data_IF_421119261716
#
_entry.id   IF_421119261716
#
_cell.length_a   1.000
_cell.length_b   1.000
_cell.length_c   1.000
_cell.angle_alpha   90.00
_cell.angle_beta   90.00
_cell.angle_gamma   90.00
#
_symmetry.space_group_name_H-M   'P 1'
#
loop_
_entity.id
_entity.type
_entity.pdbx_description
1 polymer ?
#
# COMPACT_ATOMS: atom_id res chain seq x y z
N UNK A 1 -7.01 8.99 3.65
CA UNK A 1 -6.94 7.75 3.73
C UNK A 1 -7.62 6.49 3.61
N UNK A 2 -8.32 6.41 4.81
CA UNK A 2 -9.33 4.86 4.73
C UNK A 2 -10.16 5.29 4.00
N UNK A 3 -11.02 6.50 3.68
CA UNK A 3 -11.89 6.59 2.55
C UNK A 3 -11.49 5.92 1.52
N UNK A 4 -10.08 6.51 1.17
CA UNK A 4 -9.64 5.69 -0.55
C UNK A 4 -9.78 4.57 -0.57
N UNK A 5 -9.41 3.75 0.06
CA UNK A 5 -8.58 2.28 0.71
C UNK A 5 -10.16 1.57 0.05
N UNK A 6 -11.32 2.20 0.65
CA UNK A 6 -13.35 1.90 0.50
C UNK A 6 -13.66 2.44 -0.53
N UNK A 7 -12.90 2.94 -1.36
CA UNK A 7 -13.18 3.43 -2.66
C UNK A 7 -12.85 2.20 -3.43
N UNK A 8 -11.99 2.26 -3.37
CA UNK A 8 -10.69 0.95 -3.93
C UNK A 8 -11.32 -0.03 -4.05
N UNK A 9 -11.47 -0.92 -2.58
CA UNK A 9 -12.22 -1.97 -2.33
C UNK A 9 -13.24 -1.71 -1.24
N UNK A 10 -14.67 -1.91 -2.10
CA UNK A 10 -15.61 -1.21 -1.38
C UNK A 10 -16.51 -2.33 -0.23
N UNK A 11 -16.07 -3.88 -0.62
CA UNK A 11 -16.20 -4.27 0.53
C UNK A 11 -15.25 -4.79 1.54
N UNK A 12 -14.66 -3.97 1.68
CA UNK A 12 -13.56 -3.74 2.62
C UNK A 12 -13.44 -2.58 3.48
N UNK A 13 -13.93 -2.36 4.92
CA UNK A 13 -14.02 -1.70 5.64
C UNK A 13 -12.67 -1.44 7.06
N UNK A 14 -12.03 -0.19 6.95
CA UNK A 14 -11.11 -0.15 7.36
C UNK A 14 -11.16 -0.25 9.00
N UNK A 15 -10.85 -0.71 9.93
CA UNK A 15 -10.88 -1.02 11.37
C UNK A 15 -10.19 -0.70 11.97
N UNK A 16 -8.63 0.33 11.58
CA UNK A 16 -7.63 0.92 12.25
C UNK A 16 -6.57 0.38 11.94
N UNK A 17 -5.33 1.55 12.58
CA UNK A 17 -4.23 1.86 11.97
C UNK A 17 -3.52 1.13 12.75
N UNK A 18 -2.49 0.29 12.06
CA UNK A 18 -1.83 -0.91 13.00
C UNK A 18 -0.09 -0.44 12.47
N UNK A 19 0.37 0.17 11.92
CA UNK A 19 1.08 0.70 11.68
C UNK A 19 1.69 1.88 10.77
N UNK A 20 3.10 2.23 10.49
CA UNK A 20 3.59 2.65 9.88
C UNK A 20 4.93 3.33 10.19
N UNK A 21 5.32 3.36 8.84
CA UNK A 21 6.76 3.56 8.71
C UNK A 21 7.53 4.94 7.91
N UNK A 22 8.56 4.26 7.46
CA UNK A 22 9.43 5.19 6.27
C UNK A 22 8.83 5.65 4.86
N UNK A 23 8.14 4.30 4.84
CA UNK A 23 7.56 4.08 3.38
C UNK A 23 5.67 4.37 3.42
N UNK A 24 5.20 4.28 4.39
CA UNK A 24 3.64 4.15 4.26
C UNK A 24 2.77 3.50 5.44
N UNK A 25 1.63 3.63 5.43
CA UNK A 25 1.25 3.07 6.75
C UNK A 25 0.38 2.44 6.62
N UNK A 26 0.30 0.73 7.27
CA UNK A 26 -0.58 -0.04 7.20
C UNK A 26 -2.19 0.09 8.01
N UNK A 27 -3.08 -0.76 7.38
CA UNK A 27 -4.51 -0.58 7.93
C UNK A 27 -5.03 -2.00 8.09
N UNK A 28 -5.79 -2.16 9.17
CA UNK A 28 -6.32 -3.15 9.40
C UNK A 28 -7.87 -3.16 8.83
N UNK A 29 -8.10 -4.12 7.86
CA UNK A 29 -9.70 -4.02 7.23
C UNK A 29 -10.28 -4.97 7.66
N UNK A 30 -11.64 -5.03 7.62
CA UNK A 30 -12.31 -6.09 7.94
C UNK A 30 -13.28 -6.37 6.69
N UNK A 31 -13.93 -7.78 6.46
CA UNK A 31 -15.10 -7.83 5.19
C UNK A 31 -16.10 -8.72 5.86
N UNK A 32 -17.36 -8.05 5.71
CA UNK A 32 -18.35 -9.57 6.17
C UNK A 32 -19.46 -9.81 4.88
N UNK A 33 -19.26 -11.30 4.90
CA UNK A 33 -19.73 -11.81 3.67
C UNK A 33 -20.73 -13.14 4.18
N UNK A 34 -21.86 -13.22 4.17
CA UNK A 34 -22.81 -14.34 4.63
C UNK A 34 -22.48 -14.68 6.06
N UNK A 35 -22.49 -13.99 6.80
CA UNK A 35 -21.45 -13.83 7.98
C UNK A 35 -20.21 -14.70 8.36
N UNK A 36 -19.77 -14.17 7.42
CA UNK A 36 -18.59 -15.08 7.91
C UNK A 36 -17.24 -13.42 7.81
N UNK A 37 -16.65 -13.14 8.39
CA UNK A 37 -15.63 -12.53 9.02
C UNK A 37 -14.48 -12.37 8.33
N UNK A 38 -14.07 -12.06 7.26
CA UNK A 38 -12.33 -12.07 7.20
C UNK A 38 -12.05 -10.28 7.58
N UNK A 39 -10.45 -10.51 7.59
CA UNK A 39 -9.49 -9.94 8.15
C UNK A 39 -8.39 -9.56 7.07
N UNK A 40 -8.07 -8.16 6.39
CA UNK A 40 -6.50 -8.48 5.85
C UNK A 40 -5.74 -7.15 6.62
N UNK A 41 -4.87 -6.67 6.12
CA UNK A 41 -3.74 -5.54 6.27
C UNK A 41 -3.70 -5.13 4.49
N UNK A 42 -3.87 -4.18 4.57
CA UNK A 42 -3.63 -3.08 3.51
C UNK A 42 -2.76 -2.22 3.66
N UNK A 43 -1.63 -1.87 3.06
CA UNK A 43 0.03 -1.39 3.06
C UNK A 43 -0.91 0.00 2.36
N UNK A 44 -0.31 1.41 2.51
CA UNK A 44 -0.35 2.46 1.89
C UNK A 44 1.06 2.91 1.35
N UNK A 45 1.37 3.03 0.58
CA UNK A 45 2.58 3.66 -0.09
C UNK A 45 2.28 4.83 -1.07
N UNK A 46 3.23 6.17 -0.34
CA UNK A 46 2.99 7.28 -1.20
C UNK A 46 4.09 7.60 -1.82
N UNK A 47 3.97 7.99 -3.12
CA UNK A 47 4.94 8.40 -3.56
C UNK A 47 5.30 9.86 -4.72
N UNK A 48 5.80 10.90 -4.36
CA UNK A 48 6.87 10.99 -2.95
C UNK A 48 5.85 10.59 -1.88
N UNK A 49 6.66 10.35 -1.00
CA UNK A 49 6.37 10.11 0.59
C UNK A 49 5.95 11.38 1.40
N UNK A 50 6.84 12.67 0.80
CA UNK A 50 6.21 13.81 1.33
C UNK A 50 6.08 14.94 -0.29
N UNK A 51 5.24 15.27 0.13
CA UNK A 51 5.34 16.75 -0.80
C UNK A 51 6.58 17.88 -1.38
N UNK A 52 7.60 17.95 -0.43
CA UNK A 52 8.44 18.59 -0.45
C UNK A 52 9.84 17.91 -1.08
N UNK A 53 9.20 16.62 -1.13
CA UNK A 53 10.56 16.05 -2.07
C UNK A 53 10.65 16.70 -3.51
N UNK A 54 9.01 16.42 -4.25
CA UNK A 54 8.99 17.50 -5.89
C UNK A 54 9.87 18.67 -5.57
N UNK A 55 9.64 19.74 -4.43
CA UNK A 55 10.25 21.12 -4.95
C UNK A 55 11.82 20.68 -4.38
N UNK A 56 12.01 19.61 -3.95
CA UNK A 56 13.80 19.31 -3.55
C UNK A 56 14.14 19.24 -4.90
N UNK A 57 13.64 18.30 -5.35
CA UNK A 57 14.41 17.77 -7.07
C UNK A 57 14.07 19.09 -7.95
N UNK A 58 12.94 19.94 -7.72
CA UNK A 58 13.06 20.91 -8.51
C UNK A 58 13.99 21.99 -8.76
N UNK A 59 14.32 22.00 -6.95
CA UNK A 59 15.07 23.35 -6.83
C UNK A 59 16.35 22.58 -7.04
N UNK A 60 17.23 21.78 -7.24
CA UNK A 60 18.04 20.57 -7.69
C UNK A 60 18.61 20.46 -9.56
N UNK A 61 16.81 21.61 -9.92
CA UNK A 61 17.54 21.34 -11.43
C UNK A 61 16.71 20.53 -12.48
N UNK A 62 15.79 19.58 -11.62
CA UNK A 62 15.33 18.90 -12.45
C UNK A 62 13.75 19.34 -12.81
N UNK A 63 13.51 19.02 -14.11
CA UNK A 63 11.99 19.79 -14.82
C UNK A 63 10.77 18.84 -14.08
N UNK A 64 10.27 19.40 -14.46
CA UNK A 64 8.75 18.59 -13.98
C UNK A 64 8.61 16.92 -14.82
N UNK A 65 8.57 17.03 -16.01
CA UNK A 65 8.87 15.76 -16.64
C UNK A 65 10.15 14.59 -15.95
N UNK A 66 10.98 15.42 -15.92
CA UNK A 66 11.90 15.05 -15.07
C UNK A 66 11.79 14.23 -13.92
N UNK A 67 11.06 14.93 -12.83
CA UNK A 67 10.33 14.66 -11.57
C UNK A 67 9.50 13.24 -11.80
N UNK A 68 8.50 13.61 -12.63
CA UNK A 68 7.68 12.56 -12.79
C UNK A 68 8.24 11.69 -13.33
N UNK A 69 9.25 11.19 -13.97
CA UNK A 69 9.67 9.95 -14.88
C UNK A 69 10.95 9.14 -13.97
N UNK A 70 11.79 10.01 -13.14
CA UNK A 70 12.52 9.61 -11.75
C UNK A 70 11.13 9.04 -10.69
N UNK A 71 10.33 9.57 -10.44
CA UNK A 71 9.67 8.74 -9.14
C UNK A 71 8.50 8.03 -9.99
N UNK A 72 8.08 7.67 -11.40
CA UNK A 72 7.52 6.38 -12.04
C UNK A 72 8.70 5.49 -12.17
N UNK A 73 9.90 5.55 -12.15
CA UNK A 73 11.00 4.59 -12.02
C UNK A 73 10.38 4.19 -10.30
N UNK A 74 10.38 5.12 -9.46
CA UNK A 74 10.17 4.34 -7.95
C UNK A 74 9.13 3.59 -8.22
N UNK A 75 8.09 3.76 -8.34
CA UNK A 75 6.58 2.85 -8.46
C UNK A 75 6.66 1.70 -9.12
N UNK A 76 7.14 2.17 -10.62
CA UNK A 76 7.71 1.05 -11.18
C UNK A 76 8.87 -0.33 -10.10
N UNK A 77 9.91 -0.26 -9.92
CA UNK A 77 10.35 -0.83 -9.05
C UNK A 77 9.44 -0.99 -8.28
N UNK A 78 8.43 -0.57 -7.22
CA UNK A 78 7.91 -1.44 -5.71
C UNK A 78 7.02 -2.32 -6.79
N UNK A 79 5.88 -1.72 -7.99
CA UNK A 79 5.26 -2.70 -8.60
C UNK A 79 5.69 -4.73 -8.77
N UNK A 80 7.30 -4.15 -9.36
CA UNK A 80 7.91 -5.83 -9.90
C UNK A 80 8.24 -6.09 -8.66
N UNK A 81 8.12 -5.46 -7.28
CA UNK A 81 8.51 -6.23 -6.18
C UNK A 81 7.38 -6.41 -5.53
N UNK A 82 5.84 -5.88 -5.77
CA UNK A 82 4.52 -6.57 -5.61
C UNK A 82 4.41 -7.52 -6.08
N UNK A 83 4.37 -7.63 -7.48
CA UNK A 83 4.21 -9.00 -8.46
C UNK A 83 5.29 -10.38 -8.22
N UNK A 84 6.37 -9.78 -8.15
CA UNK A 84 7.40 -10.92 -7.50
C UNK A 84 6.95 -11.85 -6.15
N UNK A 85 6.76 -10.84 -5.00
CA UNK A 85 5.76 -11.05 -3.82
C UNK A 85 4.32 -12.08 -4.36
N UNK A 86 3.32 -11.36 -5.30
CA UNK A 86 2.64 -12.02 -5.53
C UNK A 86 2.76 -13.68 -6.02
N UNK A 87 3.64 -13.91 -7.14
CA UNK A 87 3.82 -15.19 -7.90
C UNK A 87 4.82 -15.86 -6.79
N UNK A 88 4.84 -15.23 -5.09
CA UNK A 88 5.64 -16.58 -4.02
C UNK A 88 4.12 -16.84 -3.34
N UNK A 89 2.99 -16.58 -3.67
CA UNK A 89 1.76 -16.55 -2.86
C UNK A 89 1.92 -18.05 -2.59
N UNK A 90 1.47 -18.89 -1.39
CA UNK A 90 1.48 -19.92 -0.75
C UNK A 90 2.75 -20.74 -0.38
N UNK A 91 3.53 -20.03 -0.71
CA UNK A 91 5.08 -20.09 0.06
C UNK A 91 5.58 -19.92 1.30
N UNK A 92 5.59 -21.11 2.90
CA UNK A 92 5.72 -20.89 3.78
C UNK A 92 6.61 -19.79 4.35
N UNK A 93 6.02 -18.64 5.07
CA UNK A 93 6.53 -17.68 5.71
C UNK A 93 6.53 -16.39 5.29
N UNK A 94 6.06 -16.02 3.88
CA UNK A 94 5.79 -15.14 2.74
C UNK A 94 4.55 -14.35 3.10
N UNK A 95 4.11 -13.13 3.85
CA UNK A 95 3.16 -12.48 3.63
C UNK A 95 2.90 -12.66 2.25
N UNK A 96 1.64 -13.48 1.97
CA UNK A 96 0.56 -13.10 0.47
C UNK A 96 0.11 -12.10 0.12
N UNK A 97 0.18 -11.57 -0.46
CA UNK A 97 -0.13 -10.51 -1.43
C UNK A 97 -1.18 -10.79 -2.39
N UNK A 98 -2.60 -10.20 -1.99
CA UNK A 98 -4.04 -10.66 -2.50
C UNK A 98 -4.10 -10.03 -3.38
N UNK A 99 -4.21 -8.52 -3.59
CA UNK A 99 -4.19 -7.44 -4.50
C UNK A 99 -3.56 -6.34 -4.79
N UNK A 100 -3.45 -5.14 -5.77
CA UNK A 100 -2.71 -4.19 -5.37
C UNK A 100 -3.01 -3.39 -6.19
N UNK A 101 -3.48 -1.78 -6.15
CA UNK A 101 -3.85 -0.86 -6.73
C UNK A 101 -2.94 -0.06 -7.22
N UNK A 102 -2.47 0.65 -7.99
CA UNK A 102 -1.50 2.37 -8.15
C UNK A 102 -2.52 2.92 -8.43
N UNK A 103 -2.65 4.50 -7.74
CA UNK A 103 -3.90 5.38 -8.29
C UNK A 103 -2.92 6.25 -8.37
N UNK A 104 -2.94 7.14 -9.79
CA UNK A 104 -2.03 8.68 -10.05
C UNK A 104 -2.88 9.47 -9.21
N UNK A 105 -2.25 10.56 -8.70
CA UNK A 105 -2.88 11.68 -8.48
C UNK A 105 -3.10 12.78 -9.20
N UNK A 106 -4.06 13.08 -9.29
CA UNK A 106 -4.47 13.95 -10.11
C UNK A 106 -4.52 15.84 -9.94
N UNK A 107 -3.81 16.13 -10.93
CA UNK A 107 -3.66 17.76 -10.51
C UNK A 107 -1.72 18.01 -10.11
N UNK A 108 -1.13 16.98 -9.38
CA UNK A 108 0.11 16.56 -8.54
C UNK A 108 1.14 15.95 -9.30
N UNK A 109 2.02 15.77 -9.61
CA UNK A 109 2.84 14.38 -9.08
C UNK A 109 2.36 13.67 -8.44
N UNK A 110 2.22 12.58 -8.18
CA UNK A 110 2.64 11.20 -7.34
C UNK A 110 1.23 10.20 -7.60
N UNK A 111 1.91 9.55 -6.97
CA UNK A 111 1.08 7.92 -7.11
C UNK A 111 0.65 7.88 -5.78
N UNK A 112 -0.43 6.73 -5.26
CA UNK A 112 -0.75 6.17 -3.83
C UNK A 112 -0.63 4.42 -4.75
N UNK A 113 -0.14 3.83 -3.90
CA UNK A 113 0.24 2.26 -4.17
C UNK A 113 -0.11 1.54 -2.80
N UNK A 114 -1.60 0.47 -2.97
CA UNK A 114 -2.49 0.07 -2.02
C UNK A 114 -2.18 -1.54 -1.99
N UNK A 115 -2.02 -1.70 -1.11
CA UNK A 115 -1.36 -3.65 -1.16
C UNK A 115 -2.22 -3.99 -0.33
N UNK A 116 -3.18 -4.91 -0.35
CA UNK A 116 -4.22 -5.77 0.41
C UNK A 116 -2.88 -7.30 0.57
N UNK A 117 -2.81 -7.48 1.71
CA UNK A 117 -2.34 -8.60 2.37
C UNK A 117 -2.67 -9.31 3.03
N UNK A 118 -2.36 -10.58 3.23
CA UNK A 118 -2.90 -11.63 4.44
C UNK A 118 -2.34 -11.09 6.04
N UNK A 119 -3.07 -10.83 6.72
CA UNK A 119 -2.66 -10.43 8.09
C UNK A 119 -2.57 -11.32 9.02
N UNK A 120 -1.50 -11.56 9.22
CA UNK A 120 -0.90 -12.12 10.13
C UNK A 120 -1.40 -12.11 11.50
N UNK A 121 -1.70 -12.91 12.54
CA UNK A 121 -2.10 -13.17 13.86
C UNK A 121 -0.70 -12.61 14.79
N UNK A 122 -1.05 -12.04 15.38
CA UNK A 122 0.31 -11.34 16.53
C UNK A 122 0.37 -13.44 17.31
N UNK A 123 1.61 -13.18 17.84
CA UNK A 123 2.42 -14.24 18.42
C UNK A 123 1.77 -14.72 19.35
N UNK A 124 1.36 -13.70 20.21
CA UNK A 124 0.12 -13.66 21.71
C UNK A 124 -1.30 -14.17 21.44
N UNK A 125 -1.72 -13.88 20.24
CA UNK A 125 -2.85 -14.11 19.87
C UNK A 125 -3.01 -16.15 19.32
N UNK A 126 -1.62 -16.43 19.23
CA UNK A 126 -1.68 -17.32 19.07
C UNK A 126 -1.37 -18.51 20.23
N UNK A 127 -0.78 -17.97 21.56
CA UNK A 127 -0.61 -18.39 22.48
C UNK A 127 -2.24 -18.81 22.66
N UNK A 128 -3.17 -17.65 22.72
CA UNK A 128 -4.36 -18.07 23.38
C UNK A 128 -5.71 -18.65 22.51
N UNK A 129 -5.29 -19.60 21.54
CA UNK A 129 -5.98 -20.40 20.96
C UNK A 129 -5.14 -21.87 20.98
#
# INVERSE_FOLDING_TARGET
>A
MAQEIEKIWPEWKVERRIGGGAYGTVYQVVRTDHNLTSRAAIKVISIPKDPDEIQSLQLDGMTADGTRTYLQGIVDDFVNEIQLMESLKGVQNIVSVEDYKVVERKGEIGWDIYIRMELLKPFNEWKGT
#
